data_IF_838345655020
#
_entry.id   IF_838345655020
#
_cell.length_a   1.000
_cell.length_b   1.000
_cell.length_c   1.000
_cell.angle_alpha   90.00
_cell.angle_beta   90.00
_cell.angle_gamma   90.00
#
_symmetry.space_group_name_H-M   'P 1'
#
loop_
_entity.id
_entity.type
_entity.pdbx_description
1 polymer ?
#
# COMPACT_ATOMS: atom_id res chain seq x y z
N UNK A 1 -21.22 13.00 -3.81
CA UNK A 1 -20.26 12.03 -3.51
C UNK A 1 -19.12 13.13 -2.77
N UNK A 2 -18.51 13.01 -1.18
CA UNK A 2 -18.59 13.83 -0.40
C UNK A 2 -16.63 12.92 -0.78
N UNK A 3 -15.31 13.76 -0.75
CA UNK A 3 -14.61 13.49 -1.24
C UNK A 3 -14.29 13.12 0.49
N UNK A 4 -13.83 12.02 0.73
CA UNK A 4 -12.54 11.78 2.13
C UNK A 4 -11.36 12.32 1.90
N UNK A 5 -11.09 13.04 3.07
CA UNK A 5 -9.83 13.89 3.04
C UNK A 5 -9.02 13.20 4.36
N UNK A 6 -8.42 12.52 4.54
CA UNK A 6 -8.17 12.40 5.48
C UNK A 6 -6.85 12.35 6.12
N UNK A 7 -7.16 13.83 6.49
CA UNK A 7 -5.87 14.29 7.55
C UNK A 7 -6.60 14.37 8.85
N UNK A 8 -5.44 13.91 9.37
CA UNK A 8 -6.09 13.49 11.01
C UNK A 8 -5.56 14.07 11.76
N UNK A 9 -5.96 14.60 12.78
CA UNK A 9 -6.26 15.56 13.68
C UNK A 9 -5.69 15.80 14.76
N UNK A 10 -4.35 16.67 14.70
CA UNK A 10 -3.52 16.70 15.21
C UNK A 10 -2.25 18.04 14.57
N UNK A 11 -2.15 18.44 13.17
CA UNK A 11 -1.17 18.21 12.78
C UNK A 11 -0.80 20.14 12.83
N UNK A 12 0.42 20.64 13.53
CA UNK A 12 0.82 21.40 13.69
C UNK A 12 2.45 21.32 13.29
N UNK A 13 2.99 22.26 12.47
CA UNK A 13 4.23 22.31 12.64
C UNK A 13 4.78 21.78 11.64
N UNK A 14 6.01 21.68 10.50
CA UNK A 14 6.64 21.84 9.82
C UNK A 14 5.75 20.83 8.57
N UNK A 15 5.79 20.49 7.20
CA UNK A 15 5.13 19.72 6.02
C UNK A 15 5.42 18.30 6.65
N UNK A 16 4.89 17.36 7.30
CA UNK A 16 5.33 16.09 7.38
C UNK A 16 4.74 15.35 5.86
N UNK A 17 5.72 14.66 5.55
CA UNK A 17 5.83 14.42 4.05
C UNK A 17 5.50 12.94 4.39
N UNK A 18 3.85 12.88 4.72
CA UNK A 18 3.02 11.27 4.64
C UNK A 18 4.21 10.39 3.87
N UNK A 19 4.77 9.42 4.17
CA UNK A 19 5.02 8.34 3.31
C UNK A 19 3.64 7.79 2.80
N UNK A 20 4.01 7.43 1.39
CA UNK A 20 2.71 7.07 0.57
C UNK A 20 2.84 5.39 0.53
N UNK A 21 2.30 5.10 0.51
CA UNK A 21 2.43 2.86 -0.22
C UNK A 21 0.67 3.13 -1.10
N UNK A 22 0.86 2.14 -1.54
CA UNK A 22 0.29 1.64 -2.99
C UNK A 22 -0.07 0.16 -2.54
N UNK A 23 -1.08 -0.39 -2.72
CA UNK A 23 -1.26 -1.82 -2.96
C UNK A 23 -1.90 -2.25 -4.34
N UNK A 24 -1.99 -3.18 -5.03
CA UNK A 24 -2.67 -4.44 -5.80
C UNK A 24 -3.45 -4.78 -4.84
N UNK A 25 -5.09 -5.05 -5.54
CA UNK A 25 -6.10 -5.92 -4.93
C UNK A 25 -6.46 -6.58 -6.10
N UNK A 26 -5.88 -7.93 -6.01
CA UNK A 26 -6.12 -8.73 -6.95
C UNK A 26 -7.29 -9.35 -6.79
N UNK A 27 -7.89 -9.77 -7.99
CA UNK A 27 -9.38 -10.56 -8.17
C UNK A 27 -9.47 -11.52 -9.03
N UNK A 28 -9.44 -12.68 -8.45
CA UNK A 28 -9.72 -13.70 -8.91
C UNK A 28 -11.51 -14.34 -9.04
N UNK A 29 -12.33 -14.01 -9.89
CA UNK A 29 -13.65 -14.29 -10.21
C UNK A 29 -13.92 -15.29 -9.94
N UNK A 30 -13.42 -16.60 -10.35
CA UNK A 30 -13.95 -17.98 -10.74
C UNK A 30 -12.89 -19.23 -10.54
N UNK A 31 -13.30 -19.99 -9.79
CA UNK A 31 -15.06 -20.49 -9.93
C UNK A 31 -15.47 -20.07 -8.20
N UNK A 32 -14.79 -19.22 -7.51
CA UNK A 32 -14.96 -18.27 -6.89
C UNK A 32 -14.32 -17.15 -6.75
N UNK A 33 -15.55 -16.33 -5.69
CA UNK A 33 -14.55 -14.68 -6.26
C UNK A 33 -13.53 -14.79 -4.95
N UNK A 34 -12.04 -14.60 -5.47
CA UNK A 34 -11.28 -14.31 -4.28
C UNK A 34 -10.31 -13.67 -4.61
N UNK A 35 -9.28 -13.27 -3.68
CA UNK A 35 -8.29 -12.34 -3.25
C UNK A 35 -7.52 -12.71 -3.18
N UNK A 36 -6.06 -12.10 -3.52
CA UNK A 36 -4.64 -12.35 -3.31
C UNK A 36 -3.71 -11.71 -2.26
N UNK A 37 -4.10 -12.50 -1.22
CA UNK A 37 -2.98 -11.63 0.10
C UNK A 37 -1.22 -12.61 -0.25
N UNK A 38 -0.19 -11.73 0.02
CA UNK A 38 0.87 -12.53 0.50
C UNK A 38 1.72 -12.79 1.78
N UNK A 39 2.02 -13.20 2.27
CA UNK A 39 2.61 -13.39 3.31
C UNK A 39 4.33 -12.58 3.22
N UNK A 40 4.40 -11.22 3.65
CA UNK A 40 5.69 -10.73 3.47
C UNK A 40 6.76 -11.12 4.52
N UNK A 41 7.87 -11.07 3.67
CA UNK A 41 9.28 -11.53 3.78
C UNK A 41 9.98 -11.34 5.19
N UNK A 42 10.51 -11.99 6.13
CA UNK A 42 11.21 -11.96 7.11
C UNK A 42 12.59 -10.74 7.31
N UNK A 43 12.15 -9.59 8.10
CA UNK A 43 13.45 -9.03 7.76
C UNK A 43 13.73 -8.34 9.51
N UNK A 44 14.66 -8.04 10.11
CA UNK A 44 14.70 -8.04 11.30
C UNK A 44 14.35 -6.55 11.41
N UNK A 45 14.57 -5.34 10.59
CA UNK A 45 14.31 -4.54 10.37
C UNK A 45 12.98 -3.77 10.31
N UNK A 46 11.56 -4.78 9.68
CA UNK A 46 10.37 -4.89 9.71
C UNK A 46 9.63 -5.30 10.32
N UNK A 47 8.74 -4.64 11.51
CA UNK A 47 8.04 -5.05 12.79
C UNK A 47 6.43 -5.49 12.07
N UNK A 48 6.79 -5.81 11.09
CA UNK A 48 5.34 -6.49 9.68
C UNK A 48 5.90 -7.75 9.04
N UNK A 49 7.16 -7.87 9.72
CA UNK A 49 7.44 -9.37 9.14
C UNK A 49 6.46 -10.43 9.31
N UNK A 50 6.62 -11.18 8.67
CA UNK A 50 5.42 -12.19 8.50
C UNK A 50 3.66 -12.54 8.50
N UNK A 51 3.70 -10.85 8.52
CA UNK A 51 2.26 -10.59 8.09
C UNK A 51 1.63 -11.08 7.17
N UNK A 52 0.45 -10.98 7.44
CA UNK A 52 -0.32 -11.20 6.11
C UNK A 52 -0.85 -9.50 5.38
N UNK A 53 -0.65 -9.15 4.00
CA UNK A 53 -0.49 -8.34 3.59
C UNK A 53 -1.34 -8.06 2.02
N UNK A 54 -1.86 -6.64 1.49
CA UNK A 54 -2.12 -7.02 0.02
C UNK A 54 -0.59 -6.62 -0.38
N UNK A 55 -0.13 -7.82 -1.61
CA UNK A 55 0.74 -7.21 -2.80
C UNK A 55 0.38 -5.60 -2.97
N UNK A 56 2.20 -4.91 -2.56
CA UNK A 56 2.55 -3.89 -3.00
C UNK A 56 3.30 -2.96 -2.00
N UNK A 57 3.89 -1.77 -2.18
CA UNK A 57 5.18 -0.93 -1.60
C UNK A 57 4.96 0.71 -1.33
N UNK A 58 5.97 0.72 -1.09
CA UNK A 58 5.92 2.15 -0.69
C UNK A 58 6.03 3.18 -2.50
N UNK A 59 5.63 3.98 -2.30
CA UNK A 59 5.52 5.24 -3.66
C UNK A 59 6.69 5.72 -3.36
N UNK A 60 7.26 5.62 -4.48
CA UNK A 60 8.95 6.36 -4.65
C UNK A 60 8.44 7.45 -5.69
N UNK A 61 9.80 8.54 -5.38
CA UNK A 61 9.73 9.53 -5.90
C UNK A 61 9.74 9.71 -7.98
N UNK A 62 10.22 8.15 -8.06
CA UNK A 62 10.30 7.62 -9.62
C UNK A 62 9.24 7.32 -9.87
N UNK A 63 8.06 7.16 -9.12
CA UNK A 63 7.10 6.82 -9.50
C UNK A 63 5.86 7.71 -10.12
N UNK A 64 5.10 6.94 -11.27
CA UNK A 64 3.79 7.89 -12.00
C UNK A 64 2.94 8.23 -10.97
N UNK A 65 2.70 8.14 -9.56
CA UNK A 65 1.77 8.50 -9.00
C UNK A 65 1.59 6.84 -8.28
N UNK A 66 0.91 6.27 -7.05
CA UNK A 66 0.36 5.49 -5.97
C UNK A 66 -0.33 4.05 -7.37
N UNK A 67 -0.91 4.50 -8.89
CA UNK A 67 -0.85 2.93 -9.31
C UNK A 67 0.32 2.89 -10.26
N UNK A 68 1.33 3.68 -10.11
CA UNK A 68 2.93 3.09 -10.91
C UNK A 68 3.41 2.58 -9.65
N UNK A 69 3.75 2.86 -8.63
CA UNK A 69 3.71 2.19 -7.25
C UNK A 69 3.64 0.84 -7.06
N UNK A 70 1.89 0.85 -6.75
CA UNK A 70 1.22 -0.46 -7.13
C UNK A 70 2.13 -1.67 -8.01
N UNK A 71 1.76 -1.22 -9.55
CA UNK A 71 1.93 -1.88 -10.88
C UNK A 71 3.68 -2.06 -10.52
N UNK A 72 4.67 -1.37 -9.82
CA UNK A 72 6.08 -1.96 -10.04
C UNK A 72 6.39 -2.68 -8.68
N UNK A 73 5.77 -2.59 -7.80
CA UNK A 73 5.81 -3.78 -6.81
C UNK A 73 5.00 -5.22 -6.84
N UNK A 74 4.22 -5.38 -7.84
CA UNK A 74 3.28 -7.06 -8.21
C UNK A 74 3.87 -7.24 -9.69
N UNK A 75 5.06 -6.49 -10.57
CA UNK A 75 5.71 -7.52 -11.13
C UNK A 75 6.16 -8.62 -11.10
#
# INVERSE_FOLDING_TARGET
MAGFDPKPPGLKGNRLVVRQAAVALCLKAEPELSILFIRRAQSPTDPWSGHMAFPGGRVEPDDRGPLGAAMRETK
#
